data_IF_743770963785
#
_entry.id   IF_743770963785
#
_cell.length_a   1.000
_cell.length_b   1.000
_cell.length_c   1.000
_cell.angle_alpha   90.00
_cell.angle_beta   90.00
_cell.angle_gamma   90.00
#
_symmetry.space_group_name_H-M   'P 1'
#
loop_
_entity.id
_entity.type
_entity.pdbx_description
1 polymer ?
#
# COMPACT_ATOMS: atom_id res chain seq x y z
N UNK A 1 -36.44 -15.01 18.24
CA UNK A 1 -35.24 -15.91 19.44
C UNK A 1 -34.72 -16.12 18.39
N UNK A 2 -34.13 -16.74 17.13
CA UNK A 2 -33.76 -16.68 16.12
C UNK A 2 -32.75 -15.50 15.89
N UNK A 3 -32.90 -14.80 15.75
CA UNK A 3 -32.71 -13.52 15.00
C UNK A 3 -31.63 -12.60 16.52
N UNK A 4 -31.72 -12.71 17.51
CA UNK A 4 -30.94 -12.01 18.98
C UNK A 4 -29.59 -13.03 19.05
N UNK A 5 -29.70 -14.42 18.37
CA UNK A 5 -28.35 -14.89 18.62
C UNK A 5 -27.36 -14.68 17.44
N UNK A 6 -28.29 -14.93 16.20
CA UNK A 6 -27.48 -13.63 14.65
C UNK A 6 -26.83 -12.52 15.07
N UNK A 7 -27.59 -11.32 15.99
CA UNK A 7 -27.13 -10.23 16.28
C UNK A 7 -25.59 -10.07 17.08
N UNK A 8 -26.15 -11.11 18.20
CA UNK A 8 -25.34 -11.05 19.27
C UNK A 8 -23.74 -11.72 18.44
N UNK A 9 -23.84 -12.65 17.51
CA UNK A 9 -22.49 -13.74 16.55
C UNK A 9 -22.41 -12.15 15.43
N UNK A 10 -22.85 -11.77 15.10
CA UNK A 10 -22.19 -10.26 14.36
C UNK A 10 -22.04 -9.61 14.93
N UNK A 11 -21.89 -9.12 16.08
CA UNK A 11 -21.70 -8.52 16.90
C UNK A 11 -20.34 -8.49 17.36
N UNK A 12 -20.08 -9.83 17.92
CA UNK A 12 -18.59 -10.53 18.20
C UNK A 12 -17.68 -10.87 17.52
N UNK A 13 -18.19 -11.02 15.98
CA UNK A 13 -17.02 -10.90 14.87
C UNK A 13 -16.65 -9.62 14.23
N UNK A 14 -18.01 -8.48 14.08
CA UNK A 14 -17.38 -7.24 14.03
C UNK A 14 -15.82 -6.78 15.26
N UNK A 15 -16.42 -7.20 16.38
CA UNK A 15 -15.36 -6.85 17.34
C UNK A 15 -14.19 -7.45 17.39
N UNK A 16 -13.98 -8.79 16.91
CA UNK A 16 -12.59 -9.29 16.44
C UNK A 16 -12.11 -9.10 15.31
N UNK A 17 -12.79 -8.25 14.31
CA UNK A 17 -12.40 -7.78 13.28
C UNK A 17 -11.40 -6.19 13.66
N UNK A 18 -12.08 -5.55 14.44
CA UNK A 18 -11.78 -4.30 15.20
C UNK A 18 -11.17 -4.19 15.92
N UNK A 19 -10.51 -5.29 17.02
CA UNK A 19 -9.50 -5.91 17.82
C UNK A 19 -8.06 -6.55 17.18
N UNK A 20 -8.30 -6.69 15.93
CA UNK A 20 -7.47 -7.29 14.66
C UNK A 20 -7.00 -8.74 15.18
N UNK A 21 -8.07 -9.42 15.55
CA UNK A 21 -7.81 -10.49 16.62
C UNK A 21 -8.59 -12.19 15.18
N UNK A 22 -7.81 -11.45 13.91
CA UNK A 22 -8.02 -12.57 12.96
C UNK A 22 -7.81 -14.02 12.93
N UNK A 23 -7.14 -14.48 13.99
CA UNK A 23 -7.19 -15.82 14.12
C UNK A 23 -7.89 -16.57 14.90
N UNK A 24 -9.18 -15.94 15.51
CA UNK A 24 -10.18 -16.21 16.05
C UNK A 24 -11.57 -15.94 15.51
N UNK A 25 -10.88 -14.71 14.69
CA UNK A 25 -12.40 -14.44 13.66
C UNK A 25 -12.83 -15.36 12.44
N UNK A 26 -11.35 -16.03 11.62
CA UNK A 26 -12.01 -16.99 11.15
C UNK A 26 -12.13 -18.18 11.64
N UNK A 27 -11.80 -18.62 12.70
CA UNK A 27 -11.70 -19.81 13.77
C UNK A 27 -13.62 -19.63 13.52
N UNK A 28 -14.16 -18.65 14.33
CA UNK A 28 -15.20 -18.53 14.31
C UNK A 28 -16.52 -18.38 13.23
N UNK A 29 -15.83 -17.80 12.10
CA UNK A 29 -16.51 -18.22 11.02
C UNK A 29 -16.38 -19.22 10.61
N UNK A 30 -15.63 -20.22 10.52
CA UNK A 30 -15.52 -21.36 9.83
C UNK A 30 -16.91 -22.42 10.87
N UNK A 31 -16.68 -21.81 12.32
CA UNK A 31 -17.61 -22.90 12.85
C UNK A 31 -19.01 -22.39 12.11
N UNK A 32 -19.57 -21.09 11.99
CA UNK A 32 -20.83 -20.55 11.29
C UNK A 32 -21.30 -21.49 10.16
N UNK A 33 -19.96 -21.62 8.94
CA UNK A 33 -20.19 -22.27 7.38
C UNK A 33 -20.67 -23.69 7.93
N UNK A 34 -20.05 -24.34 8.83
CA UNK A 34 -19.92 -25.73 9.41
C UNK A 34 -18.60 -26.83 8.36
N UNK A 35 -19.35 -27.86 8.43
CA UNK A 35 -17.90 -28.71 7.44
C UNK A 35 -18.05 -28.33 5.88
N UNK A 36 -16.90 -27.70 5.71
CA UNK A 36 -17.15 -27.51 4.15
C UNK A 36 -16.48 -28.55 3.31
N UNK A 37 -17.26 -29.19 2.75
CA UNK A 37 -17.10 -30.52 1.67
C UNK A 37 -16.26 -30.16 0.88
N UNK A 38 -14.67 -30.30 1.14
CA UNK A 38 -14.29 -30.11 -0.44
C UNK A 38 -14.10 -31.48 -1.09
N UNK A 39 -15.03 -31.25 -2.33
CA UNK A 39 -14.99 -31.91 -3.19
C UNK A 39 -13.72 -31.57 -3.84
N UNK A 40 -12.40 -32.41 -3.69
CA UNK A 40 -11.63 -32.40 -4.34
C UNK A 40 -11.75 -33.38 -5.50
N UNK A 41 -11.44 -32.30 -6.83
CA UNK A 41 -11.97 -32.89 -7.78
C UNK A 41 -10.80 -33.99 -8.30
N UNK A 42 -10.91 -35.27 -8.25
CA UNK A 42 -9.46 -35.51 -9.07
C UNK A 42 -8.95 -35.38 -10.11
N UNK A 43 -7.16 -34.98 -10.25
CA UNK A 43 -6.72 -34.90 -10.60
C UNK A 43 -6.58 -36.10 -12.04
N UNK A 44 -6.86 -36.00 -13.51
CA UNK A 44 -6.30 -36.79 -14.50
C UNK A 44 -5.37 -36.74 -14.85
N UNK A 45 -4.64 -37.55 -15.34
CA UNK A 45 -3.63 -37.99 -16.30
C UNK A 45 -3.76 -36.98 -17.45
N UNK A 46 -2.49 -37.05 -18.68
CA UNK A 46 -2.76 -36.53 -19.39
C UNK A 46 -4.06 -36.56 -20.99
N UNK A 47 -4.10 -37.85 -20.68
CA UNK A 47 -4.97 -38.76 -21.37
C UNK A 47 -6.61 -38.87 -21.07
N UNK A 48 -6.34 -38.18 -19.60
CA UNK A 48 -7.88 -37.93 -18.93
C UNK A 48 -8.55 -39.50 -18.61
N UNK A 49 -7.90 -40.50 -19.06
CA UNK A 49 -8.58 -41.98 -18.67
C UNK A 49 -7.99 -42.38 -17.17
N UNK A 50 -6.73 -42.35 -16.36
CA UNK A 50 -6.54 -42.30 -14.99
C UNK A 50 -6.73 -41.49 -13.71
N UNK A 51 -7.27 -41.65 -12.71
CA UNK A 51 -7.84 -40.64 -11.62
C UNK A 51 -5.88 -40.93 -10.93
N UNK A 52 -5.51 -39.46 -10.95
CA UNK A 52 -3.81 -39.88 -10.18
C UNK A 52 -4.44 -39.30 -8.74
N UNK A 53 -3.83 -40.19 -7.55
CA UNK A 53 -4.25 -39.91 -6.29
C UNK A 53 -2.57 -40.01 -5.24
N UNK A 54 -1.88 -40.59 -5.71
CA UNK A 54 -0.75 -40.35 -5.42
C UNK A 54 -0.41 -39.06 -5.49
N UNK A 55 1.00 -38.45 -4.52
CA UNK A 55 1.33 -37.08 -4.46
C UNK A 55 2.22 -37.18 -5.56
N UNK A 56 3.11 -38.01 -5.72
CA UNK A 56 4.44 -37.82 -6.59
C UNK A 56 3.70 -37.94 -8.20
N UNK A 57 2.91 -38.27 -8.62
CA UNK A 57 1.87 -38.35 -10.17
C UNK A 57 1.51 -37.17 -10.07
N UNK A 58 0.53 -36.41 -8.80
CA UNK A 58 -0.03 -35.30 -9.15
C UNK A 58 0.85 -34.22 -9.38
N UNK A 59 1.89 -34.19 -8.70
CA UNK A 59 3.27 -33.11 -8.59
C UNK A 59 3.53 -33.41 -10.18
N UNK A 60 4.21 -34.89 -10.64
CA UNK A 60 4.21 -34.66 -12.22
C UNK A 60 3.62 -34.33 -13.55
N UNK A 61 2.24 -34.39 -13.18
CA UNK A 61 1.15 -33.61 -13.94
C UNK A 61 1.20 -32.25 -13.86
N UNK A 62 1.12 -31.79 -12.81
CA UNK A 62 1.44 -30.10 -12.64
C UNK A 62 2.27 -29.40 -13.19
N UNK A 63 3.79 -30.50 -13.34
CA UNK A 63 5.24 -30.03 -13.77
C UNK A 63 4.69 -30.00 -15.24
N UNK A 64 3.93 -30.98 -16.03
CA UNK A 64 3.76 -31.29 -16.81
C UNK A 64 3.17 -30.37 -17.91
N UNK A 65 2.19 -29.63 -16.96
CA UNK A 65 0.99 -29.01 -17.26
C UNK A 65 1.42 -27.10 -17.32
N UNK A 66 2.36 -27.31 -16.87
CA UNK A 66 3.18 -25.75 -16.27
C UNK A 66 4.16 -25.98 -17.53
N UNK A 67 4.40 -26.84 -17.43
CA UNK A 67 6.09 -27.02 -19.15
C UNK A 67 4.96 -26.40 -20.48
N UNK A 68 3.84 -27.03 -20.33
CA UNK A 68 2.81 -26.85 -21.73
C UNK A 68 2.23 -25.34 -21.93
N UNK A 69 1.81 -24.73 -19.98
CA UNK A 69 1.36 -23.78 -20.51
C UNK A 69 2.06 -22.27 -20.85
N UNK A 70 3.60 -22.40 -19.91
CA UNK A 70 4.31 -21.42 -19.86
C UNK A 70 5.37 -21.71 -19.95
N UNK A 71 6.21 -22.63 -20.76
CA UNK A 71 7.49 -22.58 -21.57
C UNK A 71 7.26 -23.58 -22.54
N UNK A 72 5.64 -23.10 -23.32
CA UNK A 72 5.26 -22.93 -25.24
C UNK A 72 6.83 -22.06 -25.32
N UNK A 73 7.29 -22.88 -26.51
CA UNK A 73 8.62 -21.61 -27.17
C UNK A 73 7.74 -21.11 -27.82
N UNK A 74 6.97 -19.80 -27.14
CA UNK A 74 7.07 -18.52 -27.52
C UNK A 74 8.28 -17.89 -28.33
N UNK A 75 8.63 -17.78 -29.87
CA UNK A 75 9.13 -17.33 -29.89
C UNK A 75 8.94 -15.54 -30.33
N UNK A 76 8.81 -14.87 -28.94
CA UNK A 76 8.71 -13.42 -28.73
C UNK A 76 8.81 -13.03 -30.47
N UNK A 77 8.10 -12.47 -31.24
CA UNK A 77 8.40 -12.19 -32.37
C UNK A 77 9.19 -10.68 -31.99
N UNK A 78 10.74 -10.42 -32.26
CA UNK A 78 11.03 -9.65 -31.75
C UNK A 78 10.50 -8.46 -32.89
N UNK A 79 10.48 -8.59 -33.75
CA UNK A 79 9.98 -7.65 -34.89
C UNK A 79 8.74 -7.36 -34.53
N UNK A 80 7.91 -7.74 -33.84
CA UNK A 80 6.66 -7.35 -33.65
C UNK A 80 6.39 -6.36 -32.63
N UNK A 81 7.71 -6.83 -31.50
CA UNK A 81 7.85 -5.95 -30.43
C UNK A 81 8.48 -4.78 -30.95
N UNK A 82 9.56 -4.69 -31.41
CA UNK A 82 10.09 -3.44 -32.05
C UNK A 82 9.37 -2.78 -32.76
N UNK A 83 7.70 -3.48 -33.56
CA UNK A 83 7.27 -2.71 -34.36
C UNK A 83 5.44 -2.09 -32.98
N UNK A 84 5.38 -2.52 -32.10
CA UNK A 84 4.71 -1.59 -30.87
C UNK A 84 5.56 -0.09 -31.18
N UNK A 85 4.41 0.50 -31.95
CA UNK A 85 4.89 1.78 -31.47
C UNK A 85 4.26 2.21 -29.64
N UNK A 86 5.46 3.19 -29.56
CA UNK A 86 4.60 3.74 -27.47
C UNK A 86 3.33 4.15 -27.94
N UNK A 87 2.65 4.06 -26.93
CA UNK A 87 1.46 4.72 -27.03
C UNK A 87 1.77 5.76 -27.03
N UNK A 88 0.65 7.06 -27.96
CA UNK A 88 1.15 8.25 -28.06
C UNK A 88 0.98 8.96 -26.82
N UNK A 89 1.91 9.29 -26.36
CA UNK A 89 2.58 10.02 -25.36
C UNK A 89 1.64 10.91 -24.71
N UNK A 90 0.27 11.08 -24.39
CA UNK A 90 -1.00 11.63 -23.54
C UNK A 90 -0.13 12.14 -22.60
N UNK A 91 0.42 13.00 -22.36
CA UNK A 91 0.94 14.80 -21.82
C UNK A 91 -0.41 14.40 -20.61
N UNK A 92 -0.24 13.78 -19.58
CA UNK A 92 -0.91 13.98 -18.63
C UNK A 92 -1.52 15.51 -18.44
N UNK A 93 -2.25 15.69 -19.07
CA UNK A 93 -2.91 16.91 -19.03
C UNK A 93 -3.57 17.09 -17.55
N UNK A 94 -2.85 17.74 -16.43
CA UNK A 94 -3.69 17.98 -14.70
C UNK A 94 -4.42 18.86 -15.37
N UNK A 95 -4.64 19.57 -16.53
CA UNK A 95 -6.27 20.22 -16.83
C UNK A 95 -6.95 19.33 -16.71
N UNK A 96 -8.88 19.80 -16.03
CA UNK A 96 -9.61 18.75 -15.73
C UNK A 96 -10.21 19.09 -17.45
N UNK A 97 -10.92 17.91 -17.54
CA UNK A 97 -11.39 17.84 -18.63
C UNK A 97 -12.67 18.61 -18.73
N UNK A 98 -13.07 19.66 -19.94
CA UNK A 98 -13.57 21.10 -20.28
C UNK A 98 -14.97 20.43 -20.69
N UNK A 99 -16.10 20.96 -20.19
CA UNK A 99 -17.68 20.62 -20.57
C UNK A 99 -17.66 20.10 -21.39
N UNK A 100 -17.24 20.65 -22.80
CA UNK A 100 -17.22 20.39 -24.22
C UNK A 100 -17.22 18.85 -24.61
N UNK A 101 -15.64 18.96 -23.95
CA UNK A 101 -15.14 17.37 -23.94
C UNK A 101 -15.77 16.21 -23.22
N UNK A 102 -16.53 16.41 -22.31
CA UNK A 102 -17.72 15.31 -21.81
C UNK A 102 -18.47 15.17 -22.60
N UNK A 103 -18.95 16.32 -23.26
CA UNK A 103 -20.34 15.98 -23.84
C UNK A 103 -20.12 15.29 -25.35
N UNK A 104 -18.87 15.51 -25.98
CA UNK A 104 -18.51 14.80 -26.96
C UNK A 104 -18.03 13.54 -26.69
N UNK A 105 -17.72 12.82 -25.80
CA UNK A 105 -17.21 11.95 -25.18
C UNK A 105 -18.73 10.87 -24.60
N UNK A 106 -19.69 11.30 -24.16
CA UNK A 106 -20.74 10.53 -24.01
C UNK A 106 -21.48 10.25 -25.39
N UNK A 107 -21.18 11.70 -26.21
CA UNK A 107 -22.33 11.25 -27.58
C UNK A 107 -21.66 10.60 -28.47
N UNK A 108 -19.87 10.20 -28.19
CA UNK A 108 -19.58 9.59 -28.86
C UNK A 108 -19.17 7.96 -28.08
N UNK A 109 -20.43 7.74 -27.30
CA UNK A 109 -19.96 6.50 -27.08
C UNK A 109 -21.33 5.46 -28.02
N UNK A 110 -21.06 4.52 -27.69
CA UNK A 110 -22.28 3.37 -28.49
C UNK A 110 -23.32 2.77 -27.71
N UNK A 111 -24.61 3.25 -28.08
CA UNK A 111 -25.66 2.86 -27.52
C UNK A 111 -26.54 1.60 -27.00
N UNK A 112 -25.30 0.76 -26.52
CA UNK A 112 -25.25 -0.91 -26.55
C UNK A 112 -24.62 -1.31 -25.98
N UNK A 113 -24.81 -0.55 -24.78
CA UNK A 113 -23.83 -1.34 -23.34
C UNK A 113 -24.72 -1.93 -22.30
N UNK A 114 -23.54 -2.41 -21.95
CA UNK A 114 -24.29 -3.05 -20.50
C UNK A 114 -25.01 -2.55 -19.22
N UNK A 115 -26.11 -2.37 -18.91
CA UNK A 115 -26.40 -1.18 -17.56
C UNK A 115 -25.22 -2.09 -16.47
N UNK A 116 -24.36 -1.09 -16.01
CA UNK A 116 -23.26 -1.50 -14.72
C UNK A 116 -24.01 -2.23 -13.66
N UNK A 117 -23.33 -2.41 -12.30
CA UNK A 117 -23.69 -2.94 -11.48
C UNK A 117 -24.49 -1.53 -10.36
N UNK A 118 -24.45 -0.34 -10.84
CA UNK A 118 -25.05 0.94 -10.46
C UNK A 118 -26.23 0.86 -10.77
N UNK A 119 -26.88 -0.28 -11.84
CA UNK A 119 -28.45 -0.26 -12.57
C UNK A 119 -28.53 1.71 -13.26
N UNK A 120 -27.59 2.19 -13.72
CA UNK A 120 -28.15 3.25 -14.46
C UNK A 120 -28.64 2.80 -15.73
N UNK A 121 -29.76 3.02 -16.14
CA UNK A 121 -30.33 2.80 -17.83
C UNK A 121 -29.50 3.49 -18.59
N UNK A 122 -28.87 3.03 -19.60
CA UNK A 122 -28.49 4.38 -20.62
C UNK A 122 -29.87 5.12 -21.70
N UNK A 123 -30.87 4.51 -21.34
CA UNK A 123 -32.16 5.28 -21.93
C UNK A 123 -32.13 6.80 -21.54
N UNK A 124 -32.10 6.97 -20.13
CA UNK A 124 -32.21 8.50 -19.37
C UNK A 124 -31.32 9.42 -20.07
N UNK A 125 -30.89 9.07 -21.43
CA UNK A 125 -30.00 10.12 -22.06
C UNK A 125 -30.81 10.59 -23.11
N UNK A 126 -32.05 10.45 -23.76
CA UNK A 126 -32.28 10.61 -25.15
C UNK A 126 -33.48 11.29 -25.54
N UNK A 127 -34.38 11.08 -24.06
CA UNK A 127 -35.84 12.27 -24.53
C UNK A 127 -35.78 13.52 -24.00
N UNK A 128 -36.06 14.06 -24.93
CA UNK A 128 -35.92 16.08 -24.90
C UNK A 128 -35.75 16.33 -23.11
N UNK A 129 -35.92 16.17 -22.30
CA UNK A 129 -35.63 16.31 -20.94
C UNK A 129 -33.73 16.19 -21.09
N UNK A 130 -33.45 15.41 -21.55
CA UNK A 130 -31.77 14.89 -21.08
C UNK A 130 -31.32 15.80 -22.03
N UNK A 131 -30.87 17.58 -22.23
CA UNK A 131 -30.07 18.46 -22.25
C UNK A 131 -29.84 18.98 -20.86
N UNK A 132 -30.81 19.24 -20.01
CA UNK A 132 -30.71 19.50 -18.31
C UNK A 132 -29.84 18.35 -17.76
N UNK A 133 -30.29 17.18 -17.71
CA UNK A 133 -29.42 15.89 -16.60
C UNK A 133 -28.49 15.68 -17.25
N UNK A 134 -27.75 15.68 -18.96
CA UNK A 134 -26.57 15.82 -19.24
C UNK A 134 -25.42 16.67 -18.77
N UNK A 135 -26.16 18.12 -18.55
CA UNK A 135 -25.06 19.25 -18.20
C UNK A 135 -24.72 19.51 -17.07
N UNK A 136 -26.25 18.41 -16.03
CA UNK A 136 -26.02 18.26 -14.30
C UNK A 136 -25.06 17.00 -14.34
N UNK A 137 -24.67 16.30 -15.15
CA UNK A 137 -23.91 15.23 -14.84
C UNK A 137 -22.64 15.38 -15.50
N UNK A 138 -22.30 16.02 -16.28
CA UNK A 138 -21.24 16.68 -16.61
C UNK A 138 -20.63 18.16 -15.43
N UNK A 139 -21.40 18.78 -14.75
CA UNK A 139 -21.36 19.28 -13.65
C UNK A 139 -20.57 18.94 -12.83
N UNK A 140 -21.35 17.92 -12.42
CA UNK A 140 -20.51 16.80 -11.35
C UNK A 140 -19.66 16.32 -11.62
N UNK A 141 -19.38 15.77 -12.58
CA UNK A 141 -17.98 15.36 -13.04
C UNK A 141 -17.01 16.04 -12.73
N UNK A 142 -17.01 17.41 -13.48
CA UNK A 142 -16.22 18.17 -13.52
C UNK A 142 -15.65 18.88 -12.03
N UNK A 143 -16.74 18.82 -11.07
CA UNK A 143 -16.55 19.44 -9.77
C UNK A 143 -15.86 18.36 -8.72
N UNK A 144 -15.82 16.66 -9.44
CA UNK A 144 -15.70 15.82 -8.95
C UNK A 144 -13.78 15.55 -9.15
N UNK A 145 -13.49 15.87 -10.32
CA UNK A 145 -12.19 15.91 -10.70
C UNK A 145 -11.28 17.23 -10.19
N UNK A 146 -11.73 18.25 -10.35
CA UNK A 146 -11.67 19.56 -9.54
C UNK A 146 -11.28 18.64 -8.08
N UNK A 147 -12.57 18.41 -7.17
CA UNK A 147 -12.35 18.46 -5.80
C UNK A 147 -10.53 17.08 -5.60
N UNK A 148 -10.74 16.25 -6.79
CA UNK A 148 -9.91 15.13 -6.90
C UNK A 148 -8.14 15.84 -6.98
N UNK A 149 -8.12 16.81 -8.11
CA UNK A 149 -7.06 17.66 -7.94
C UNK A 149 -6.50 18.40 -6.72
N UNK A 150 -7.32 18.83 -6.13
CA UNK A 150 -7.35 19.76 -5.18
C UNK A 150 -6.91 18.77 -4.13
N UNK A 151 -7.07 18.06 -3.65
CA UNK A 151 -6.93 16.92 -2.70
C UNK A 151 -5.42 15.91 -3.05
N UNK A 152 -5.53 15.96 -4.43
CA UNK A 152 -3.61 15.20 -4.57
C UNK A 152 -2.93 16.63 -4.34
N UNK A 153 -2.93 17.77 -4.96
CA UNK A 153 -2.03 18.85 -4.46
C UNK A 153 -2.28 18.89 -2.70
N UNK A 154 -3.11 18.63 -1.85
CA UNK A 154 -3.00 18.97 -0.93
C UNK A 154 -2.16 17.70 -0.33
N UNK A 155 -2.40 16.45 -0.90
CA UNK A 155 -1.39 15.02 -0.56
C UNK A 155 0.06 15.55 -0.91
N UNK A 156 0.36 15.97 -1.73
CA UNK A 156 1.86 16.34 -2.77
C UNK A 156 2.61 17.24 -1.59
N UNK A 157 1.41 18.16 -0.90
CA UNK A 157 2.45 19.57 -0.09
C UNK A 157 2.80 18.80 1.56
N UNK A 158 1.65 17.99 1.62
CA UNK A 158 1.87 17.06 2.94
C UNK A 158 3.33 16.52 3.10
N UNK A 159 3.16 15.28 1.78
CA UNK A 159 4.89 14.70 1.53
C UNK A 159 5.53 15.63 1.53
N UNK A 160 5.77 17.17 0.89
CA UNK A 160 6.89 18.34 0.83
C UNK A 160 7.49 17.98 2.38
N UNK A 161 6.22 18.73 3.22
CA UNK A 161 6.77 19.35 4.73
C UNK A 161 7.19 17.94 5.58
N UNK A 162 6.29 16.61 5.23
CA UNK A 162 7.37 15.61 6.09
C UNK A 162 8.53 15.58 5.38
N UNK A 163 9.14 15.42 4.79
CA UNK A 163 10.25 15.40 3.54
C UNK A 163 11.32 16.41 4.40
N UNK A 164 10.98 17.75 4.43
CA UNK A 164 11.34 18.67 5.27
C UNK A 164 11.77 18.86 6.74
N UNK A 165 11.08 18.54 7.02
CA UNK A 165 10.97 17.93 8.95
C UNK A 165 12.04 16.45 8.92
N UNK A 166 12.00 15.94 8.08
CA UNK A 166 12.71 14.73 8.05
C UNK A 166 14.38 14.89 8.00
N UNK A 167 14.49 16.06 6.78
CA UNK A 167 15.43 16.27 6.49
C UNK A 167 16.23 17.45 7.84
N UNK A 168 15.22 18.42 8.87
CA UNK A 168 15.68 18.88 9.35
C UNK A 168 15.96 18.61 11.07
N UNK A 169 14.87 17.66 11.30
CA UNK A 169 15.37 16.24 12.23
C UNK A 169 17.29 15.89 12.01
N UNK A 170 17.40 15.43 10.63
CA UNK A 170 18.57 14.39 10.33
C UNK A 170 19.74 15.64 10.64
N UNK A 171 19.38 16.72 9.93
CA UNK A 171 20.75 18.38 10.36
C UNK A 171 21.01 18.44 11.57
N UNK A 172 19.84 18.28 12.82
CA UNK A 172 19.79 18.70 14.38
C UNK A 172 20.82 17.33 15.05
N UNK A 173 20.61 16.02 14.33
CA UNK A 173 21.42 15.01 15.05
C UNK A 173 22.79 14.91 14.90
N UNK A 174 23.09 15.22 13.44
CA UNK A 174 24.36 15.55 12.95
C UNK A 174 25.22 16.75 13.72
N UNK A 175 24.76 18.05 13.44
CA UNK A 175 24.97 18.65 14.72
C UNK A 175 25.01 18.90 15.84
N UNK A 176 24.25 17.79 16.67
CA UNK A 176 24.50 17.31 17.95
C UNK A 176 25.64 15.98 17.67
N UNK A 177 26.00 15.39 17.06
CA UNK A 177 27.13 14.38 17.13
C UNK A 177 28.69 15.31 16.87
N UNK A 178 28.87 16.55 15.51
CA UNK A 178 29.54 16.95 16.12
C UNK A 178 30.08 18.12 17.17
N UNK A 179 28.79 18.33 17.85
CA UNK A 179 29.18 19.12 19.19
C UNK A 179 29.60 18.24 19.79
N UNK A 180 29.20 16.74 20.35
CA UNK A 180 29.44 16.03 21.50
C UNK A 180 31.09 15.29 21.08
N UNK A 181 31.61 15.37 19.60
CA UNK A 181 32.78 14.90 19.21
C UNK A 181 33.80 15.92 19.50
N UNK A 182 33.26 17.19 19.09
CA UNK A 182 33.97 18.52 19.65
C UNK A 182 34.83 18.56 20.98
N UNK A 183 33.45 18.55 21.69
CA UNK A 183 33.57 18.56 23.50
C UNK A 183 34.40 17.73 24.04
N UNK A 184 34.68 16.04 23.26
CA UNK A 184 35.38 15.21 23.35
C UNK A 184 36.65 15.46 23.41
N UNK A 185 36.76 15.80 22.14
CA UNK A 185 38.36 16.61 21.61
C UNK A 185 39.03 17.46 22.64
N UNK A 186 37.92 18.33 22.90
CA UNK A 186 38.36 19.79 23.89
C UNK A 186 38.91 19.25 25.20
N UNK A 187 38.19 18.04 25.80
CA UNK A 187 38.00 17.82 26.86
C UNK A 187 39.66 16.33 26.84
N UNK A 188 39.57 15.98 25.38
CA UNK A 188 41.16 15.16 25.47
C UNK A 188 42.43 15.75 25.38
N UNK A 189 41.66 17.31 24.70
CA UNK A 189 43.15 18.34 24.20
C UNK A 189 43.72 18.88 25.74
N UNK A 190 42.43 18.99 26.62
CA UNK A 190 42.91 20.03 27.93
C UNK A 190 43.70 18.52 28.73
N UNK A 191 43.06 17.41 29.00
CA UNK A 191 43.70 16.42 29.85
C UNK A 191 45.29 16.30 29.28
N UNK A 192 45.63 16.14 27.97
CA UNK A 192 47.11 16.12 27.51
C UNK A 192 47.63 17.38 28.06
N UNK A 193 47.31 18.88 28.38
CA UNK A 193 47.34 19.97 28.27
C UNK A 193 48.20 19.77 29.79
N UNK A 194 47.17 18.99 30.98
CA UNK A 194 47.60 18.65 32.50
C UNK A 194 48.60 17.84 32.39
N UNK A 195 48.69 17.10 31.90
CA UNK A 195 49.78 15.87 31.66
C UNK A 195 51.19 16.29 31.58
N UNK A 196 51.51 17.18 30.39
CA UNK A 196 52.55 17.80 29.82
C UNK A 196 53.03 19.12 30.73
N UNK A 197 52.02 19.88 31.51
CA UNK A 197 52.55 20.88 32.64
C UNK A 197 53.23 20.14 34.03
N UNK A 198 53.63 19.13 33.76
CA UNK A 198 53.98 18.08 35.19
C UNK A 198 52.99 18.77 36.54
N UNK A 199 51.63 18.88 36.36
CA UNK A 199 50.71 19.31 37.67
C UNK A 199 49.56 18.71 37.51
N UNK A 200 49.58 17.42 37.24
CA UNK A 200 48.73 15.99 36.95
C UNK A 200 48.35 15.60 38.76
N UNK A 201 47.52 16.38 39.39
CA UNK A 201 46.94 15.68 40.47
C UNK A 201 45.85 14.66 40.16
N UNK A 202 45.90 13.54 40.41
CA UNK A 202 44.95 12.50 40.14
C UNK A 202 43.64 12.61 41.20
N UNK A 203 43.95 13.37 41.98
CA UNK A 203 43.06 13.74 43.30
C UNK A 203 41.99 14.72 42.83
N UNK A 204 41.72 15.54 41.59
CA UNK A 204 41.24 16.76 40.88
C UNK A 204 40.05 15.83 40.19
N UNK A 205 40.64 14.67 39.58
CA UNK A 205 39.60 13.83 38.72
C UNK A 205 38.86 13.03 39.16
N UNK A 206 38.75 12.45 39.91
CA UNK A 206 37.95 11.61 41.07
C UNK A 206 37.47 12.38 42.51
N UNK A 207 36.97 13.57 42.41
CA UNK A 207 36.30 14.11 44.03
C UNK A 207 36.09 13.21 44.67
N UNK A 208 37.17 13.31 45.33
CA UNK A 208 36.89 12.11 47.06
C UNK A 208 35.82 12.54 47.91
N UNK A 209 34.82 11.95 48.07
CA UNK A 209 34.15 12.58 49.16
C UNK A 209 34.27 12.32 50.58
N UNK A 210 35.21 13.32 51.06
CA UNK A 210 35.48 13.67 52.67
C UNK A 210 34.69 12.65 53.41
N UNK A 211 35.54 11.41 53.39
CA UNK A 211 35.09 10.70 54.55
C UNK A 211 35.20 11.21 56.04
N UNK A 212 34.29 11.56 56.69
CA UNK A 212 34.62 11.87 58.03
C UNK A 212 34.93 10.48 59.08
N UNK A 213 35.79 10.27 59.41
CA UNK A 213 36.08 9.48 60.50
C UNK A 213 37.53 10.02 61.38
N UNK A 214 37.07 10.38 62.68
CA UNK A 214 36.89 9.86 63.58
C UNK A 214 38.28 10.20 64.51
N UNK A 215 37.87 11.55 65.28
CA UNK A 215 39.26 11.48 66.58
C UNK A 215 38.63 10.69 67.83
N UNK A 216 39.26 9.46 68.18
CA UNK A 216 39.09 9.16 69.12
C UNK A 216 39.94 10.12 70.25
#
# INVERSE_FOLDING_TARGET
MKDSWWSRKAEYLQWLSDTKQLGTFYAEVRKLVGPMHRSSVPLKSRSGEQRLTAKEDVLKRWAEHFKELLNKGRVADIGFISNILPPPQVSESEEPPTMQEIVNAIQVQPNNRAVGVDSIPEKATTTTQGNKDKAEVASTLCGGFQDFNSKKAIVEDLKIKNLEEEINFKRELCQLQLETVRKELEIKIEVCNQLKGHNFNIQNVYGIPKNGSANT
#
